data_IF_996322632456
#
_entry.id   IF_996322632456
#
_cell.length_a   1.000
_cell.length_b   1.000
_cell.length_c   1.000
_cell.angle_alpha   90.00
_cell.angle_beta   90.00
_cell.angle_gamma   90.00
#
_symmetry.space_group_name_H-M   'P 1'
#
loop_
_entity.id
_entity.type
_entity.pdbx_description
1 polymer ?
#
# COMPACT_ATOMS: atom_id res chain seq x y z
N UNK A 1 -39.70 -8.32 7.47
CA UNK A 1 -40.43 -7.77 8.73
C UNK A 1 -38.78 -7.73 9.61
N UNK A 2 -38.20 -6.57 9.70
CA UNK A 2 -37.62 -6.31 10.67
C UNK A 2 -38.43 -5.45 11.88
N UNK A 3 -38.63 -6.43 12.73
CA UNK A 3 -38.98 -5.49 14.08
C UNK A 3 -38.26 -4.92 14.49
N UNK A 4 -38.97 -3.66 15.03
CA UNK A 4 -38.28 -2.57 15.84
C UNK A 4 -38.94 -3.09 17.50
N UNK A 5 -38.24 -3.71 18.26
CA UNK A 5 -39.02 -4.03 19.42
C UNK A 5 -38.96 -2.59 20.57
N UNK A 6 -39.89 -1.71 19.75
CA UNK A 6 -39.99 -0.58 20.55
C UNK A 6 -41.27 -0.78 21.89
N UNK A 7 -40.80 -0.70 22.79
CA UNK A 7 -41.84 -1.02 24.01
C UNK A 7 -42.66 0.46 24.36
N UNK A 8 -41.86 1.80 24.15
CA UNK A 8 -42.54 3.10 24.51
C UNK A 8 -42.55 3.92 23.66
N UNK A 9 -43.58 4.49 22.56
CA UNK A 9 -44.02 5.70 22.08
C UNK A 9 -43.78 7.00 22.55
N UNK A 10 -43.66 7.69 23.04
CA UNK A 10 -43.35 9.56 23.62
C UNK A 10 -43.86 10.41 22.59
N UNK A 11 -43.95 10.21 21.23
CA UNK A 11 -44.43 11.50 20.38
C UNK A 11 -44.72 10.90 19.18
N UNK A 12 -45.71 11.71 18.71
CA UNK A 12 -46.35 11.27 17.10
C UNK A 12 -45.93 12.34 16.51
N UNK A 13 -45.91 12.54 15.62
CA UNK A 13 -45.74 13.03 14.04
C UNK A 13 -46.28 13.09 13.00
N UNK A 14 -47.54 13.35 12.19
CA UNK A 14 -47.68 13.19 10.95
C UNK A 14 -47.29 14.14 9.76
N UNK A 15 -46.52 13.37 8.90
CA UNK A 15 -45.92 14.66 7.67
C UNK A 15 -47.36 14.64 6.70
N UNK A 16 -46.51 15.87 6.05
CA UNK A 16 -47.47 16.57 4.99
C UNK A 16 -47.56 15.05 3.93
N UNK A 17 -46.84 14.15 3.54
CA UNK A 17 -47.28 12.95 3.09
C UNK A 17 -48.34 11.79 3.63
N UNK A 18 -48.91 12.04 4.35
CA UNK A 18 -49.64 10.96 4.97
C UNK A 18 -48.69 9.87 6.07
N UNK A 19 -47.30 10.49 6.22
CA UNK A 19 -46.54 9.24 7.02
C UNK A 19 -46.47 9.94 8.63
N UNK A 20 -46.94 8.57 9.22
CA UNK A 20 -46.55 8.63 10.79
C UNK A 20 -45.59 8.18 11.41
N UNK A 21 -44.88 9.48 12.05
CA UNK A 21 -43.44 9.31 12.65
C UNK A 21 -43.53 9.20 13.93
N UNK A 22 -42.87 8.30 14.51
CA UNK A 22 -42.78 7.79 16.00
C UNK A 22 -42.05 7.55 16.77
N UNK A 23 -41.89 8.61 17.90
CA UNK A 23 -40.86 8.59 18.85
C UNK A 23 -40.35 7.62 19.86
N UNK A 24 -39.78 6.81 19.99
CA UNK A 24 -39.73 5.87 20.83
C UNK A 24 -38.20 5.88 21.55
N UNK A 25 -38.52 4.84 22.71
CA UNK A 25 -37.06 4.19 23.04
C UNK A 25 -36.28 3.29 22.50
N UNK A 26 -36.53 3.04 21.04
CA UNK A 26 -35.36 2.40 20.23
C UNK A 26 -35.56 2.87 18.89
N UNK A 27 -35.64 4.51 18.89
CA UNK A 27 -35.28 5.05 17.42
C UNK A 27 -36.38 5.60 16.83
N UNK A 28 -36.39 5.92 15.68
CA UNK A 28 -37.73 6.74 14.98
C UNK A 28 -38.15 5.61 13.90
N UNK A 29 -39.38 5.24 14.18
CA UNK A 29 -40.53 4.65 13.68
C UNK A 29 -41.02 5.57 12.81
N UNK A 30 -41.08 4.89 11.66
CA UNK A 30 -42.54 5.61 10.17
C UNK A 30 -43.11 4.37 9.81
N UNK A 31 -44.85 4.93 9.72
CA UNK A 31 -45.70 3.97 9.20
C UNK A 31 -45.92 4.92 8.15
N UNK A 32 -45.86 3.88 7.23
CA UNK A 32 -46.86 4.68 5.84
C UNK A 32 -47.25 3.82 4.46
N UNK A 33 -48.23 3.95 4.40
CA UNK A 33 -49.01 2.98 3.35
C UNK A 33 -48.79 1.15 4.12
N UNK A 34 -49.29 1.25 5.57
CA UNK A 34 -49.37 -0.04 5.82
C UNK A 34 -47.67 -0.68 6.48
N UNK A 35 -46.44 -0.17 5.62
CA UNK A 35 -45.48 -0.28 6.20
C UNK A 35 -44.87 0.32 7.13
N UNK A 36 -44.50 -0.23 7.99
CA UNK A 36 -43.49 0.39 9.23
C UNK A 36 -41.93 -0.23 8.72
N UNK A 37 -41.61 0.93 8.50
CA UNK A 37 -39.89 1.12 8.62
C UNK A 37 -39.04 1.80 10.02
N UNK A 38 -38.10 1.98 10.15
CA UNK A 38 -37.34 2.07 11.61
C UNK A 38 -35.79 2.36 11.65
N UNK A 39 -35.71 3.80 12.07
CA UNK A 39 -33.73 3.98 11.98
C UNK A 39 -33.50 4.26 13.78
N UNK A 40 -32.64 3.60 13.92
CA UNK A 40 -31.79 3.73 15.19
C UNK A 40 -30.71 4.08 15.46
N UNK A 41 -29.42 3.56 16.37
CA UNK A 41 -28.24 3.65 16.63
C UNK A 41 -27.30 3.33 15.28
N UNK A 42 -27.70 1.96 15.08
CA UNK A 42 -27.22 0.85 13.55
C UNK A 42 -27.22 1.69 12.24
N UNK A 43 -28.41 2.96 12.56
CA UNK A 43 -28.06 3.80 11.49
C UNK A 43 -27.83 4.85 11.26
N UNK A 44 -27.05 5.34 12.49
CA UNK A 44 -26.06 6.52 13.07
C UNK A 44 -26.50 7.56 13.90
N UNK A 45 -27.83 6.84 14.15
CA UNK A 45 -28.39 7.87 15.18
C UNK A 45 -27.61 7.76 16.83
N UNK A 46 -27.10 9.03 16.83
CA UNK A 46 -26.37 9.01 17.86
C UNK A 46 -26.94 8.83 19.57
N UNK A 47 -28.32 8.63 19.96
CA UNK A 47 -29.42 7.86 20.65
C UNK A 47 -30.36 6.95 20.28
N UNK A 48 -30.88 6.25 21.50
CA UNK A 48 -32.03 5.33 21.35
C UNK A 48 -33.19 5.74 21.26
N UNK A 49 -33.05 6.14 22.61
CA UNK A 49 -34.26 7.11 23.10
C UNK A 49 -34.64 8.26 22.43
N UNK A 50 -35.78 8.59 21.69
CA UNK A 50 -36.62 9.62 21.42
C UNK A 50 -37.90 10.14 21.62
N UNK A 51 -37.88 11.35 22.12
CA UNK A 51 -39.02 11.88 22.61
C UNK A 51 -39.67 12.72 22.06
N UNK A 52 -39.79 13.69 21.02
CA UNK A 52 -40.65 13.91 20.08
C UNK A 52 -39.99 14.55 18.70
N UNK A 53 -40.70 14.19 17.56
CA UNK A 53 -40.46 14.64 16.33
C UNK A 53 -41.28 16.02 16.03
N UNK A 54 -40.11 16.80 15.44
CA UNK A 54 -40.77 18.25 14.69
C UNK A 54 -40.39 18.29 13.41
N UNK A 55 -41.02 18.62 12.40
CA UNK A 55 -40.57 19.05 11.04
C UNK A 55 -40.53 20.68 11.02
N UNK A 56 -39.12 21.08 10.40
CA UNK A 56 -38.97 22.36 10.50
C UNK A 56 -39.16 22.94 8.88
N UNK A 57 -39.33 23.62 8.14
CA UNK A 57 -40.04 24.38 7.03
C UNK A 57 -38.60 24.30 6.48
N UNK A 58 -37.57 23.50 6.07
CA UNK A 58 -36.72 23.42 5.61
C UNK A 58 -36.31 22.10 4.89
N UNK A 59 -36.70 21.20 5.46
CA UNK A 59 -36.90 19.74 5.31
C UNK A 59 -36.19 19.03 6.20
N UNK A 60 -35.93 19.28 7.09
CA UNK A 60 -35.45 18.16 8.45
C UNK A 60 -35.99 18.27 9.22
N UNK A 61 -36.15 17.25 10.26
CA UNK A 61 -36.51 16.52 11.61
C UNK A 61 -35.95 16.78 12.38
N UNK A 62 -36.05 17.26 13.28
CA UNK A 62 -35.95 17.53 14.73
C UNK A 62 -36.61 16.87 15.96
N UNK A 63 -35.10 15.82 16.55
CA UNK A 63 -35.76 14.87 17.39
C UNK A 63 -34.97 14.98 18.81
N UNK A 64 -35.89 15.35 19.65
CA UNK A 64 -35.44 15.34 21.13
C UNK A 64 -35.70 14.31 21.31
N UNK A 65 -34.05 14.37 22.73
CA UNK A 65 -33.95 13.08 23.33
C UNK A 65 -32.89 13.88 24.67
N UNK A 66 -32.76 12.51 25.95
CA UNK A 66 -31.99 12.90 27.26
C UNK A 66 -30.60 12.73 26.85
N UNK A 67 -29.93 13.44 25.60
CA UNK A 67 -28.58 14.14 25.39
C UNK A 67 -28.81 15.08 24.23
N UNK A 68 -30.02 16.05 24.14
CA UNK A 68 -29.56 16.44 23.43
C UNK A 68 -30.51 16.66 22.14
N UNK A 69 -30.60 17.89 20.85
CA UNK A 69 -31.74 17.75 20.18
C UNK A 69 -30.99 16.86 18.96
N UNK A 70 -31.08 16.36 18.13
CA UNK A 70 -30.91 15.69 16.71
C UNK A 70 -31.50 16.60 15.76
N UNK A 71 -30.81 17.28 14.95
CA UNK A 71 -31.52 17.74 14.05
C UNK A 71 -31.16 16.43 12.37
N UNK A 72 -31.92 16.23 11.61
CA UNK A 72 -31.87 14.87 10.85
C UNK A 72 -32.39 15.32 9.38
N UNK A 73 -31.66 15.87 8.28
CA UNK A 73 -32.48 15.76 6.83
C UNK A 73 -33.54 14.51 6.61
N UNK A 74 -34.79 15.01 6.17
CA UNK A 74 -35.80 14.44 6.16
C UNK A 74 -35.31 13.29 4.75
N UNK A 75 -34.44 13.67 3.49
CA UNK A 75 -34.40 13.02 2.38
C UNK A 75 -33.07 11.64 3.11
N UNK A 76 -32.34 12.02 4.32
CA UNK A 76 -31.54 10.92 4.54
C UNK A 76 -32.36 9.60 5.21
N UNK A 77 -33.30 10.10 6.27
CA UNK A 77 -34.15 8.92 7.02
C UNK A 77 -34.96 8.26 5.60
N UNK A 78 -35.88 8.82 4.72
CA UNK A 78 -36.37 8.22 3.24
C UNK A 78 -35.44 6.95 2.63
N UNK A 79 -33.80 7.62 2.57
CA UNK A 79 -32.96 6.72 2.04
C UNK A 79 -32.41 5.51 2.78
N UNK A 80 -32.43 5.83 4.32
CA UNK A 80 -32.15 4.97 5.02
C UNK A 80 -33.35 3.71 5.12
N UNK A 81 -34.55 4.26 4.92
CA UNK A 81 -35.67 3.50 4.88
C UNK A 81 -35.80 2.73 3.57
N UNK A 82 -35.92 3.01 2.62
CA UNK A 82 -35.68 2.29 1.26
C UNK A 82 -34.27 1.85 0.77
N UNK A 83 -33.44 2.24 1.89
CA UNK A 83 -32.12 1.08 1.93
C UNK A 83 -31.17 1.70 0.84
N UNK A 84 -31.10 2.51 0.86
CA UNK A 84 -30.31 3.38 -0.35
C UNK A 84 -28.88 3.70 0.72
N UNK A 85 -29.10 3.92 1.42
CA UNK A 85 -28.42 4.66 2.58
C UNK A 85 -28.42 4.03 4.12
N UNK A 86 -26.76 3.82 4.19
CA UNK A 86 -27.01 2.54 5.51
C UNK A 86 -26.77 3.35 6.76
N UNK A 87 -26.07 5.10 6.49
CA UNK A 87 -26.35 5.68 7.79
C UNK A 87 -26.54 6.81 7.49
N UNK A 88 -27.50 7.45 8.82
CA UNK A 88 -27.20 9.18 8.73
C UNK A 88 -25.87 9.67 9.04
N UNK A 89 -26.76 11.42 8.87
CA UNK A 89 -25.64 12.29 9.54
C UNK A 89 -26.86 13.45 10.07
N UNK A 90 -26.45 12.73 11.66
CA UNK A 90 -27.41 13.74 12.77
C UNK A 90 -26.52 14.70 12.69
N UNK A 91 -27.15 15.83 12.88
CA UNK A 91 -26.28 16.78 13.77
C UNK A 91 -26.66 16.94 14.73
N UNK A 92 -26.15 17.00 15.79
CA UNK A 92 -26.33 16.93 17.38
C UNK A 92 -26.00 18.56 18.04
N UNK A 93 -27.31 18.74 18.98
CA UNK A 93 -27.01 20.04 19.68
C UNK A 93 -27.28 19.81 21.53
N UNK A 94 -26.14 20.80 21.56
CA UNK A 94 -26.56 20.45 23.28
C UNK A 94 -26.34 21.69 24.35
N UNK A 95 -26.14 22.12 25.06
CA UNK A 95 -25.64 23.12 26.46
C UNK A 95 -24.59 23.97 25.60
N UNK A 96 -23.52 23.41 24.79
CA UNK A 96 -22.60 24.18 24.13
C UNK A 96 -22.99 24.95 23.21
N UNK A 97 -24.07 24.37 22.39
CA UNK A 97 -24.74 24.93 21.28
C UNK A 97 -25.80 26.16 22.24
N UNK A 98 -26.07 26.26 23.18
CA UNK A 98 -27.08 27.23 23.31
C UNK A 98 -28.40 26.78 24.01
N UNK A 99 -28.27 25.38 24.04
CA UNK A 99 -29.39 24.54 24.46
C UNK A 99 -29.73 25.03 26.15
N UNK A 100 -30.74 25.27 27.08
CA UNK A 100 -30.76 25.58 28.44
C UNK A 100 -30.81 24.17 29.54
N UNK A 101 -30.89 22.89 28.41
CA UNK A 101 -30.10 21.70 28.77
C UNK A 101 -30.38 20.66 27.79
N UNK A 102 -29.14 19.62 27.70
CA UNK A 102 -29.29 18.68 26.99
C UNK A 102 -30.24 17.37 27.09
N UNK A 103 -31.11 17.57 28.50
CA UNK A 103 -32.31 16.73 28.95
C UNK A 103 -33.44 17.33 28.31
N UNK A 104 -33.70 16.96 27.21
CA UNK A 104 -35.03 17.36 26.93
C UNK A 104 -36.08 16.24 27.84
N UNK A 105 -37.40 16.80 27.45
CA UNK A 105 -38.70 16.80 28.57
C UNK A 105 -39.14 15.45 27.52
N UNK A 106 -39.42 14.14 28.15
CA UNK A 106 -39.83 12.73 27.34
C UNK A 106 -41.32 12.35 28.42
N UNK A 107 -41.88 12.70 29.26
CA UNK A 107 -42.60 12.67 30.58
C UNK A 107 -44.05 13.39 29.82
N UNK A 108 -43.82 14.07 28.94
CA UNK A 108 -45.60 14.96 28.52
C UNK A 108 -45.08 15.59 27.32
N UNK A 109 -46.08 15.33 26.83
CA UNK A 109 -46.24 16.44 25.36
C UNK A 109 -47.68 17.24 25.45
N UNK A 110 -46.21 18.19 24.11
CA UNK A 110 -46.00 18.07 23.99
C UNK A 110 -44.33 18.58 24.17
N UNK A 111 -43.41 17.45 23.64
CA UNK A 111 -42.27 17.96 24.51
C UNK A 111 -41.31 19.10 23.11
N UNK A 112 -41.76 19.02 22.19
CA UNK A 112 -41.56 20.13 21.71
C UNK A 112 -42.44 20.45 20.48
N UNK A 113 -42.75 21.91 20.35
CA UNK A 113 -43.22 22.50 18.88
C UNK A 113 -43.10 23.54 17.75
N UNK A 114 -43.39 23.33 16.55
CA UNK A 114 -43.01 24.25 16.05
C UNK A 114 -44.07 25.37 15.71
N UNK A 115 -43.43 26.72 15.83
CA UNK A 115 -44.33 28.22 16.09
C UNK A 115 -44.85 28.61 14.52
N UNK A 116 -45.48 29.56 14.86
CA UNK A 116 -46.04 29.94 13.41
C UNK A 116 -44.88 30.68 12.64
N UNK A 117 -44.17 31.51 12.86
CA UNK A 117 -43.04 32.36 12.72
C UNK A 117 -41.44 31.15 12.46
N UNK A 118 -41.91 29.83 12.40
CA UNK A 118 -40.61 28.98 12.38
C UNK A 118 -40.05 28.47 13.20
N UNK A 119 -39.89 29.11 14.43
CA UNK A 119 -38.46 28.99 15.48
C UNK A 119 -39.53 27.51 16.09
N UNK A 120 -38.53 26.50 16.44
CA UNK A 120 -38.69 25.72 17.22
C UNK A 120 -38.61 25.52 18.80
N UNK A 121 -39.60 25.31 19.68
CA UNK A 121 -39.77 25.57 21.23
C UNK A 121 -39.65 23.99 21.87
N UNK A 122 -38.54 24.13 22.40
CA UNK A 122 -38.42 22.66 22.91
C UNK A 122 -38.45 22.81 24.72
N UNK A 123 -38.75 22.00 25.11
CA UNK A 123 -38.81 21.79 26.36
C UNK A 123 -37.87 20.83 27.37
N UNK A 124 -36.86 21.29 28.20
CA UNK A 124 -35.64 20.46 28.41
C UNK A 124 -35.89 20.65 30.44
N UNK A 125 -35.34 20.01 31.14
CA UNK A 125 -34.39 19.76 32.35
C UNK A 125 -34.56 21.30 33.11
N UNK A 126 -34.01 22.42 32.17
CA UNK A 126 -33.70 23.53 32.96
C UNK A 126 -34.47 24.62 31.93
N UNK A 127 -35.28 24.51 31.48
CA UNK A 127 -36.42 25.61 30.77
C UNK A 127 -36.69 24.86 29.12
N UNK A 128 -37.03 26.33 28.57
CA UNK A 128 -37.34 26.04 27.38
C UNK A 128 -36.42 26.63 26.48
N UNK A 129 -35.85 25.80 25.68
CA UNK A 129 -35.02 26.36 24.38
C UNK A 129 -35.75 26.69 23.10
N UNK A 130 -35.04 27.73 22.68
CA UNK A 130 -35.59 28.13 21.27
C UNK A 130 -35.03 27.93 20.37
N UNK A 131 -34.93 27.19 19.04
CA UNK A 131 -34.36 27.03 18.18
C UNK A 131 -34.71 27.50 16.98
N UNK A 132 -34.35 28.74 15.82
CA UNK A 132 -33.96 29.59 14.51
C UNK A 132 -33.73 28.64 13.71
N UNK A 133 -34.65 27.93 13.13
CA UNK A 133 -33.62 27.10 11.63
C UNK A 133 -33.14 27.91 10.89
N UNK A 134 -33.38 29.20 10.23
CA UNK A 134 -33.12 29.45 9.29
C UNK A 134 -31.57 30.09 9.53
N UNK A 135 -31.65 30.33 10.55
CA UNK A 135 -30.31 30.81 11.71
C UNK A 135 -28.92 29.90 11.41
N UNK A 136 -29.41 28.88 11.67
CA UNK A 136 -28.27 27.98 11.69
C UNK A 136 -27.01 27.68 11.15
N UNK A 137 -27.62 28.29 9.19
CA UNK A 137 -26.32 28.41 8.75
C UNK A 137 -25.18 29.66 9.25
N UNK A 138 -25.63 30.40 10.24
CA UNK A 138 -24.53 31.49 10.45
C UNK A 138 -23.95 31.15 11.55
N UNK A 139 -23.94 30.07 12.89
CA UNK A 139 -23.82 29.27 13.29
C UNK A 139 -22.66 28.14 12.70
N UNK A 140 -23.19 27.63 11.98
CA UNK A 140 -22.60 26.11 11.03
C UNK A 140 -20.86 26.99 10.49
N UNK A 141 -19.93 27.41 11.75
CA UNK A 141 -18.58 27.85 11.22
C UNK A 141 -17.83 26.76 11.10
N UNK A 142 -16.84 26.86 9.78
CA UNK A 142 -15.99 26.16 9.54
C UNK A 142 -15.30 25.36 10.63
N UNK A 143 -14.89 24.03 10.75
CA UNK A 143 -14.31 23.40 11.42
C UNK A 143 -12.93 23.99 12.21
N UNK A 144 -13.00 24.28 13.52
CA UNK A 144 -11.48 24.56 13.76
C UNK A 144 -9.96 23.70 13.00
N UNK A 145 -9.06 24.88 13.03
CA UNK A 145 -7.94 24.17 12.22
C UNK A 145 -7.39 23.19 12.84
N UNK A 146 -6.98 21.91 11.95
CA UNK A 146 -6.36 20.92 12.47
C UNK A 146 -4.86 21.26 12.61
N UNK A 147 -4.66 20.83 13.91
CA UNK A 147 -2.87 20.53 13.99
C UNK A 147 -2.08 19.37 14.06
N UNK A 148 -0.96 19.28 13.58
CA UNK A 148 -0.18 18.30 14.04
C UNK A 148 0.00 18.05 15.67
N UNK A 149 -0.14 17.21 16.37
CA UNK A 149 0.33 17.48 17.47
C UNK A 149 1.55 17.32 17.63
N UNK A 150 1.77 15.63 17.27
CA UNK A 150 3.15 14.75 17.52
C UNK A 150 3.39 14.32 16.22
N UNK A 151 4.74 13.55 16.07
CA UNK A 151 5.25 12.81 14.98
C UNK A 151 6.06 12.09 16.01
N UNK A 152 5.96 10.23 15.61
CA UNK A 152 6.57 9.52 16.62
C UNK A 152 7.26 8.54 15.62
N UNK A 153 8.89 8.58 15.39
CA UNK A 153 9.20 7.31 14.72
C UNK A 153 10.04 6.51 14.96
N UNK A 154 9.41 5.09 15.00
CA UNK A 154 10.13 3.66 15.91
C UNK A 154 9.45 4.27 17.55
N UNK A 155 8.51 4.71 17.76
CA UNK A 155 8.45 5.30 19.16
C UNK A 155 9.02 6.70 19.62
N UNK A 156 9.80 6.87 18.49
CA UNK A 156 10.65 7.67 19.35
C UNK A 156 10.05 9.50 18.96
N UNK A 157 9.93 10.61 19.64
CA UNK A 157 9.45 11.86 19.19
C UNK A 157 10.35 12.90 18.29
N UNK A 158 9.81 13.19 17.29
CA UNK A 158 10.25 14.18 16.53
C UNK A 158 9.68 15.49 15.76
N UNK A 159 10.24 16.62 15.49
CA UNK A 159 9.57 17.36 15.84
C UNK A 159 8.38 17.52 14.83
N UNK A 160 7.17 18.43 15.13
CA UNK A 160 6.29 18.57 14.14
C UNK A 160 6.33 19.69 13.47
N UNK A 161 7.50 20.12 12.72
CA UNK A 161 7.95 21.23 12.11
C UNK A 161 8.99 20.82 11.39
N UNK A 162 8.61 21.59 9.56
CA UNK A 162 9.37 21.35 9.10
C UNK A 162 9.36 20.14 7.70
N UNK A 163 10.51 19.67 7.52
CA UNK A 163 10.64 18.42 6.63
C UNK A 163 11.07 17.24 7.91
N UNK A 164 10.14 16.29 7.66
CA UNK A 164 10.80 15.01 8.09
C UNK A 164 11.55 13.62 7.46
N UNK A 165 13.19 13.64 8.07
CA UNK A 165 13.46 12.96 7.16
C UNK A 165 13.64 11.57 8.16
N UNK A 166 13.06 10.58 7.14
CA UNK A 166 13.21 9.29 7.64
C UNK A 166 14.64 8.28 6.96
N UNK A 167 15.77 7.81 8.21
CA UNK A 167 16.19 7.15 7.67
C UNK A 167 16.02 5.64 6.89
N UNK A 168 16.84 4.64 6.49
CA UNK A 168 16.58 3.55 5.86
C UNK A 168 16.14 2.25 6.62
N UNK A 169 16.52 2.75 8.09
CA UNK A 169 15.95 1.48 9.23
C UNK A 169 15.26 1.93 10.08
N UNK A 170 14.14 3.37 9.93
CA UNK A 170 13.09 3.71 10.52
C UNK A 170 11.85 3.16 10.10
N UNK A 171 11.23 2.44 10.69
CA UNK A 171 10.09 1.55 9.41
C UNK A 171 8.58 2.06 9.86
N UNK A 172 8.15 2.50 11.16
CA UNK A 172 7.10 2.84 11.62
C UNK A 172 6.80 4.30 12.25
N UNK A 173 6.05 5.26 11.20
CA UNK A 173 5.67 6.72 11.43
C UNK A 173 4.20 6.62 11.68
N UNK A 174 3.84 7.31 12.84
CA UNK A 174 2.67 7.51 13.53
C UNK A 174 2.58 8.84 14.11
N UNK A 175 1.28 10.06 13.06
CA UNK A 175 1.52 10.86 13.15
C UNK A 175 0.45 11.63 13.87
N UNK A 176 0.06 12.07 14.82
CA UNK A 176 -1.04 12.59 15.44
C UNK A 176 -1.40 13.78 15.40
N UNK A 177 -2.88 13.97 15.09
CA UNK A 177 -3.41 15.52 15.08
C UNK A 177 -4.46 15.64 15.79
N UNK A 178 -4.97 17.02 15.57
CA UNK A 178 -6.76 17.44 16.04
C UNK A 178 -6.74 18.65 16.03
N UNK A 179 -8.27 18.67 15.82
CA UNK A 179 -9.06 19.91 15.94
C UNK A 179 -9.36 20.45 16.60
N UNK A 180 -8.78 21.90 17.13
CA UNK A 180 -8.70 23.08 18.26
C UNK A 180 -10.44 23.25 18.48
N UNK A 181 -11.27 22.00 18.83
CA UNK A 181 -12.67 22.44 19.28
C UNK A 181 -12.99 21.82 20.44
N UNK A 182 -13.17 23.07 21.28
CA UNK A 182 -13.84 22.55 22.63
C UNK A 182 -15.23 22.16 22.72
N UNK A 183 -15.98 22.69 21.63
CA UNK A 183 -17.30 22.52 21.35
C UNK A 183 -17.35 20.60 20.15
N UNK A 184 -17.84 19.70 21.03
CA UNK A 184 -18.63 18.78 20.18
C UNK A 184 -17.25 18.15 19.51
N UNK A 185 -16.19 17.61 19.87
CA UNK A 185 -14.99 16.82 19.70
C UNK A 185 -15.42 16.03 18.53
N UNK A 186 -16.35 15.04 19.13
CA UNK A 186 -17.26 13.79 18.82
C UNK A 186 -17.80 13.78 17.44
N UNK A 187 -17.85 15.00 16.78
CA UNK A 187 -19.08 15.93 15.90
C UNK A 187 -17.40 15.95 14.78
N UNK A 188 -16.50 15.64 14.76
CA UNK A 188 -15.50 16.20 14.39
C UNK A 188 -15.09 15.07 13.22
N UNK A 189 -14.78 14.34 12.08
CA UNK A 189 -14.25 13.43 11.40
C UNK A 189 -13.17 14.20 11.02
N UNK A 190 -12.25 13.26 10.77
CA UNK A 190 -10.71 13.50 10.45
C UNK A 190 -10.75 12.66 8.59
N UNK A 191 -10.25 13.05 7.77
CA UNK A 191 -9.37 12.53 6.44
C UNK A 191 -7.95 12.85 6.41
N UNK A 192 -7.04 12.03 5.70
CA UNK A 192 -5.46 11.91 5.85
C UNK A 192 -5.67 11.17 4.70
N UNK A 193 -4.35 12.09 4.00
CA UNK A 193 -3.62 11.01 2.76
C UNK A 193 -1.74 11.40 2.86
N UNK A 194 -1.56 10.48 2.58
CA UNK A 194 -0.34 10.51 2.30
C UNK A 194 0.08 10.36 0.54
N UNK A 195 0.21 11.27 0.36
CA UNK A 195 0.30 12.24 -1.25
C UNK A 195 1.72 11.52 -1.44
N UNK A 196 1.92 11.04 -2.72
CA UNK A 196 2.77 10.50 -3.45
C UNK A 196 2.99 8.61 -3.18
N UNK A 197 1.82 8.08 -2.22
CA UNK A 197 1.26 6.83 -1.82
C UNK A 197 0.12 6.52 -2.20
N UNK A 198 -0.46 7.42 -1.81
CA UNK A 198 -2.41 6.98 -1.58
C UNK A 198 -2.58 7.69 -2.95
N UNK A 199 -3.62 7.08 -3.29
CA UNK A 199 -4.24 7.39 -4.86
C UNK A 199 -5.47 8.06 -4.28
N UNK A 200 -5.99 8.11 -2.71
CA UNK A 200 -6.89 8.93 -2.54
C UNK A 200 -6.89 9.27 -0.95
N UNK A 201 -8.10 9.77 0.01
CA UNK A 201 -8.06 10.14 1.08
C UNK A 201 -8.79 8.90 2.06
N UNK A 202 -8.34 8.78 3.22
CA UNK A 202 -8.89 7.85 4.01
C UNK A 202 -9.34 8.52 4.60
N UNK A 203 -10.51 8.16 5.57
CA UNK A 203 -11.35 8.63 6.41
C UNK A 203 -11.34 7.96 7.81
N UNK A 204 -10.79 8.40 8.61
CA UNK A 204 -10.35 7.90 10.07
C UNK A 204 -11.70 8.07 11.05
N UNK A 205 -12.29 9.25 10.78
CA UNK A 205 -13.76 9.35 11.37
C UNK A 205 -13.13 9.74 12.79
N UNK A 206 -13.58 9.51 13.99
CA UNK A 206 -13.20 10.26 15.08
C UNK A 206 -11.19 10.17 15.78
N UNK A 207 -11.13 9.10 14.59
CA UNK A 207 -9.74 8.80 15.42
C UNK A 207 -8.69 9.74 14.86
N UNK A 208 -7.42 10.00 15.83
CA UNK A 208 -6.57 11.07 15.40
C UNK A 208 -5.56 10.96 15.22
N UNK A 209 -4.99 9.26 14.54
CA UNK A 209 -3.91 8.94 14.56
C UNK A 209 -3.17 8.62 13.51
N UNK A 210 -2.78 8.58 12.40
CA UNK A 210 -2.10 7.99 11.32
C UNK A 210 -1.11 7.31 11.37
N UNK A 211 -1.13 5.70 11.38
CA UNK A 211 -0.01 4.64 11.06
C UNK A 211 0.26 4.55 9.82
N UNK A 212 1.77 4.62 9.22
CA UNK A 212 2.15 4.28 8.36
C UNK A 212 3.44 3.17 8.84
N UNK A 213 3.48 2.04 8.22
CA UNK A 213 4.42 0.75 8.26
C UNK A 213 5.29 0.89 6.93
N UNK A 214 6.34 0.65 6.85
CA UNK A 214 7.63 0.40 6.00
C UNK A 214 7.08 1.34 4.72
N UNK A 215 7.54 2.46 4.86
CA UNK A 215 7.27 3.64 3.55
C UNK A 215 7.98 3.19 2.68
N UNK A 216 7.69 3.25 1.34
CA UNK A 216 9.23 2.97 0.20
C UNK A 216 10.18 4.09 -0.03
N UNK A 217 11.02 4.40 -0.17
CA UNK A 217 12.32 5.26 -0.66
C UNK A 217 11.54 6.42 -1.52
N UNK A 218 11.83 7.53 -1.15
CA UNK A 218 10.89 8.23 -2.29
C UNK A 218 10.46 9.51 -0.59
N UNK A 219 9.98 10.77 -1.24
CA UNK A 219 9.35 12.12 -1.28
C UNK A 219 7.52 11.93 -1.33
N UNK A 220 7.08 12.09 -0.09
CA UNK A 220 6.11 12.13 0.46
C UNK A 220 5.54 13.76 1.14
N UNK A 221 3.98 13.99 1.27
CA UNK A 221 3.77 14.60 1.59
C UNK A 221 2.47 14.12 2.43
N UNK A 222 2.61 13.79 3.90
CA UNK A 222 1.26 13.57 4.78
C UNK A 222 -0.28 14.55 4.82
N UNK A 223 -0.76 14.79 4.37
CA UNK A 223 -2.08 15.70 4.63
C UNK A 223 -3.36 15.37 5.16
N UNK A 224 -3.91 16.17 6.13
CA UNK A 224 -4.57 16.13 7.00
C UNK A 224 -5.94 16.99 7.19
N UNK A 225 -6.96 16.77 7.09
CA UNK A 225 -8.23 17.74 7.44
C UNK A 225 -9.05 17.52 7.75
N UNK A 226 -9.95 18.42 9.06
CA UNK A 226 -10.97 18.45 9.50
C UNK A 226 -12.10 18.57 8.53
N UNK A 227 -13.51 17.50 9.36
CA UNK A 227 -14.84 17.85 8.42
C UNK A 227 -15.73 17.98 10.00
N UNK A 228 -16.58 18.93 9.88
CA UNK A 228 -17.99 18.96 11.08
C UNK A 228 -18.83 18.06 10.86
N UNK A 229 -19.16 17.18 10.90
CA UNK A 229 -20.34 15.95 10.78
C UNK A 229 -21.48 16.46 9.95
N UNK A 230 -22.02 16.73 9.17
CA UNK A 230 -23.46 17.23 8.69
C UNK A 230 -23.21 18.66 8.02
N UNK A 231 -22.61 19.41 7.86
CA UNK A 231 -21.85 20.69 7.70
C UNK A 231 -21.30 20.64 6.85
N UNK A 232 -20.92 19.79 5.34
CA UNK A 232 -20.32 19.55 4.15
C UNK A 232 -19.29 20.76 4.30
N UNK A 233 -18.58 21.40 5.96
CA UNK A 233 -17.99 22.17 5.82
C UNK A 233 -16.43 21.44 6.48
N UNK A 234 -15.05 21.87 5.30
CA UNK A 234 -13.81 21.33 5.98
C UNK A 234 -13.37 21.93 6.37
N UNK A 235 -11.74 22.11 7.27
CA UNK A 235 -11.33 22.66 7.82
C UNK A 235 -9.89 23.06 5.84
N UNK A 236 -8.65 24.10 6.35
CA UNK A 236 -8.24 23.82 5.50
C UNK A 236 -7.13 22.87 6.08
N UNK A 237 -6.39 22.10 4.47
CA UNK A 237 -5.47 21.28 4.31
C UNK A 237 -4.08 21.45 5.29
N UNK A 238 -4.00 20.69 6.44
CA UNK A 238 -2.58 21.21 6.56
C UNK A 238 -1.41 20.11 6.62
N UNK A 239 -0.50 19.92 6.25
CA UNK A 239 0.50 18.47 6.21
C UNK A 239 2.22 18.98 6.14
N UNK A 240 2.69 17.73 6.81
CA UNK A 240 3.80 17.84 6.30
C UNK A 240 4.42 17.23 4.94
N UNK A 241 6.11 17.33 4.79
CA UNK A 241 6.56 16.69 4.12
C UNK A 241 7.77 15.37 4.53
N UNK A 242 7.25 14.41 4.34
CA UNK A 242 7.78 13.57 4.67
C UNK A 242 8.93 12.84 3.31
N UNK A 243 10.15 12.69 3.66
CA UNK A 243 11.52 12.33 3.25
C UNK A 243 11.57 10.98 3.41
N UNK A 244 11.94 9.82 2.55
CA UNK A 244 12.22 8.32 3.07
C UNK A 244 13.75 8.19 2.30
N UNK A 245 14.95 8.17 3.32
CA UNK A 245 16.20 8.21 2.11
C UNK A 245 16.13 6.11 2.16
N UNK A 246 16.92 5.93 0.59
CA UNK A 246 16.92 4.46 0.16
C UNK A 246 18.08 4.28 1.01
N UNK A 247 18.25 3.20 0.85
CA UNK A 247 18.99 2.08 1.58
C UNK A 247 20.70 2.53 0.85
N UNK A 248 21.47 1.97 1.20
CA UNK A 248 22.99 2.19 0.52
C UNK A 248 22.89 1.26 -0.66
N UNK A 249 22.49 0.19 -0.77
CA UNK A 249 22.41 -0.43 -2.40
C UNK A 249 21.61 -0.23 -3.16
N UNK A 250 20.30 0.28 -2.88
CA UNK A 250 19.88 0.68 -3.79
C UNK A 250 19.73 2.65 -4.17
N UNK A 251 21.30 2.93 -3.29
CA UNK A 251 21.54 4.35 -4.45
C UNK A 251 21.78 3.65 -6.01
N UNK A 252 21.80 4.45 -6.96
CA UNK A 252 22.04 4.17 -8.15
C UNK A 252 23.72 4.16 -8.25
N UNK A 253 24.68 4.98 -7.48
CA UNK A 253 26.45 4.85 -7.64
C UNK A 253 26.56 3.24 -7.24
N UNK A 254 25.95 2.70 -5.86
CA UNK A 254 26.21 1.39 -5.30
C UNK A 254 25.68 0.75 -6.79
N UNK A 255 24.88 0.45 -7.57
CA UNK A 255 24.12 -0.52 -8.40
C UNK A 255 25.79 -0.36 -9.86
N UNK A 256 25.83 1.14 -10.00
CA UNK A 256 26.72 1.19 -11.12
C UNK A 256 28.72 0.63 -10.36
N UNK A 257 28.70 1.13 -9.60
CA UNK A 257 29.92 0.61 -8.92
C UNK A 257 30.09 -1.22 -8.69
N UNK A 258 28.93 -1.71 -8.07
CA UNK A 258 28.77 -3.12 -8.38
C UNK A 258 28.88 -3.77 -9.77
N UNK A 259 28.16 -2.99 -10.47
CA UNK A 259 27.52 -3.76 -11.94
C UNK A 259 29.67 -3.58 -12.64
N UNK A 260 30.46 -2.58 -12.42
CA UNK A 260 31.40 -2.21 -12.91
C UNK A 260 32.57 -3.04 -11.85
N UNK A 261 32.46 -3.61 -10.90
CA UNK A 261 33.16 -4.70 -10.28
C UNK A 261 32.62 -5.76 -11.12
N UNK A 262 31.99 -6.02 -11.21
CA UNK A 262 31.32 -7.58 -12.06
C UNK A 262 32.06 -7.75 -13.08
N UNK A 263 31.49 -6.68 -14.31
CA UNK A 263 32.58 -7.01 -15.06
C UNK A 263 33.56 -6.92 -15.21
N UNK A 264 34.36 -6.07 -14.22
CA UNK A 264 36.24 -6.24 -14.02
C UNK A 264 36.73 -7.50 -13.59
N UNK A 265 36.10 -8.14 -12.86
CA UNK A 265 35.74 -9.51 -12.24
C UNK A 265 35.74 -10.64 -13.67
N UNK A 266 34.87 -10.40 -14.41
CA UNK A 266 34.37 -11.91 -15.58
C UNK A 266 35.63 -10.97 -16.23
N UNK A 267 36.39 -10.09 -16.42
CA UNK A 267 37.03 -9.76 -17.29
C UNK A 267 38.60 -10.51 -17.03
N UNK A 268 38.98 -10.52 -15.64
CA UNK A 268 39.98 -11.25 -15.17
C UNK A 268 40.12 -12.30 -15.30
N UNK A 269 38.95 -12.86 -15.05
CA UNK A 269 38.61 -14.40 -15.15
C UNK A 269 38.83 -14.73 -16.39
N UNK A 270 38.52 -14.14 -17.59
CA UNK A 270 38.33 -14.25 -19.00
C UNK A 270 39.68 -14.13 -19.29
N UNK A 271 40.70 -12.82 -19.08
CA UNK A 271 42.19 -12.78 -19.36
C UNK A 271 42.87 -14.11 -18.58
N UNK A 272 42.69 -14.44 -17.71
CA UNK A 272 43.50 -15.60 -17.21
C UNK A 272 43.38 -16.96 -17.57
N UNK A 273 41.92 -17.01 -18.20
CA UNK A 273 41.30 -18.50 -18.62
C UNK A 273 42.22 -18.21 -20.01
N UNK A 274 42.35 -17.26 -20.83
CA UNK A 274 43.34 -17.20 -22.17
C UNK A 274 44.41 -17.44 -22.30
N UNK A 275 45.22 -16.21 -21.13
CA UNK A 275 46.66 -16.73 -20.79
C UNK A 275 47.04 -18.29 -20.30
N UNK A 276 46.00 -18.73 -19.90
CA UNK A 276 45.99 -20.46 -19.24
C UNK A 276 45.62 -21.65 -20.88
N UNK A 277 45.00 -21.12 -21.74
CA UNK A 277 44.94 -21.54 -22.73
C UNK A 277 46.48 -21.42 -23.47
N UNK A 278 47.07 -20.25 -23.81
CA UNK A 278 48.46 -20.00 -24.52
C UNK A 278 49.61 -20.53 -23.83
N UNK A 279 49.14 -20.71 -22.84
CA UNK A 279 50.18 -21.72 -22.26
C UNK A 279 50.33 -22.97 -22.33
N UNK A 280 49.38 -23.88 -22.25
CA UNK A 280 48.93 -25.19 -22.55
C UNK A 280 49.22 -25.75 -24.12
N UNK A 281 48.82 -24.39 -25.20
CA UNK A 281 49.12 -24.29 -26.50
C UNK A 281 50.54 -24.35 -26.73
N UNK A 282 51.08 -23.34 -26.20
CA UNK A 282 52.55 -23.68 -26.01
C UNK A 282 53.51 -24.88 -25.71
N UNK A 283 53.44 -25.31 -24.68
CA UNK A 283 53.57 -26.40 -23.35
C UNK A 283 53.24 -27.98 -24.62
N UNK A 284 52.00 -28.31 -25.56
CA UNK A 284 51.64 -28.91 -26.57
C UNK A 284 52.49 -28.70 -27.84
N UNK A 285 52.28 -27.33 -28.21
CA UNK A 285 53.49 -26.92 -29.92
C UNK A 285 54.80 -27.92 -29.25
N UNK A 286 55.78 -27.54 -28.04
CA UNK A 286 56.70 -28.12 -27.61
C UNK A 286 57.14 -29.28 -27.88
N UNK A 287 55.83 -30.19 -27.37
CA UNK A 287 56.04 -31.50 -26.67
C UNK A 287 55.96 -32.38 -27.98
N UNK A 288 54.98 -31.69 -29.34
CA UNK A 288 55.14 -31.72 -30.72
C UNK A 288 56.17 -31.94 -31.38
N UNK A 289 56.81 -30.96 -31.43
CA UNK A 289 58.23 -30.96 -31.87
C UNK A 289 59.52 -31.51 -31.40
N UNK A 290 59.13 -31.74 -30.26
CA UNK A 290 60.24 -32.68 -29.92
C UNK A 290 59.97 -34.42 -30.08
N UNK A 291 58.38 -34.18 -30.32
CA UNK A 291 58.51 -35.70 -30.65
C UNK A 291 59.03 -35.63 -32.06
N UNK A 292 58.53 -34.78 -32.93
CA UNK A 292 58.42 -35.26 -34.22
C UNK A 292 60.59 -35.01 -34.88
N UNK A 293 60.55 -34.21 -34.10
CA UNK A 293 62.32 -34.76 -34.44
C UNK A 293 62.86 -36.06 -33.93
N UNK A 294 62.46 -36.38 -32.55
CA UNK A 294 62.77 -37.91 -32.53
C UNK A 294 62.09 -39.16 -33.33
N UNK A 295 61.16 -38.98 -34.03
CA UNK A 295 60.78 -39.99 -34.94
C UNK A 295 61.28 -39.62 -36.15
N UNK A 296 61.62 -38.19 -36.42
CA UNK A 296 62.17 -38.05 -37.78
C UNK A 296 63.95 -38.05 -37.28
N UNK A 297 64.73 -38.65 -36.30
CA UNK A 297 65.33 -39.13 -36.08
C UNK A 297 65.72 -40.23 -36.16
N UNK A 298 64.59 -41.46 -35.71
CA UNK A 298 64.37 -42.58 -35.95
C UNK A 298 64.35 -43.16 -37.28
N UNK A 299 63.26 -42.31 -38.16
CA UNK A 299 63.36 -42.38 -39.46
C UNK A 299 64.47 -42.85 -40.12
N UNK A 300 65.35 -41.43 -39.76
CA UNK A 300 66.43 -41.54 -40.77
C UNK A 300 67.64 -42.86 -40.43
N UNK A 301 67.54 -43.07 -38.90
CA UNK A 301 68.13 -43.88 -38.41
C UNK A 301 68.20 -45.85 -38.90
N UNK A 302 66.53 -45.77 -39.10
CA UNK A 302 65.90 -46.88 -39.71
C UNK A 302 65.99 -47.32 -41.39
N UNK A 303 66.14 -45.83 -42.11
CA UNK A 303 66.55 -45.89 -43.46
C UNK A 303 67.74 -46.00 -43.74
N UNK A 304 68.69 -45.99 -42.87
CA UNK A 304 70.51 -46.18 -42.89
C UNK A 304 70.68 -47.67 -42.76
N UNK A 305 70.10 -47.95 -41.98
CA UNK A 305 69.93 -50.00 -41.33
C UNK A 305 69.00 -50.43 -42.64
N UNK A 306 68.29 -50.10 -43.37
CA UNK A 306 67.59 -50.84 -44.16
C UNK A 306 68.47 -50.63 -45.36
N UNK A 307 69.07 -49.50 -45.75
CA UNK A 307 70.14 -49.27 -46.82
C UNK A 307 71.19 -50.33 -46.38
N UNK A 308 72.29 -50.45 -45.24
CA UNK A 308 73.11 -51.35 -44.80
C UNK A 308 72.57 -52.74 -44.84
N UNK A 309 71.46 -53.37 -44.43
CA UNK A 309 70.77 -54.29 -45.19
C UNK A 309 70.60 -54.90 -46.11
N UNK A 310 70.55 -54.28 -47.26
CA UNK A 310 70.15 -54.02 -48.79
C UNK A 310 71.54 -54.62 -48.99
N UNK A 311 72.71 -53.27 -48.82
CA UNK A 311 74.29 -53.84 -49.36
C UNK A 311 74.27 -54.90 -48.80
N UNK A 312 73.79 -55.09 -47.54
CA UNK A 312 74.37 -56.67 -47.05
C UNK A 312 74.21 -58.21 -48.13
N UNK A 313 72.86 -57.73 -47.98
CA UNK A 313 71.59 -58.78 -48.67
C UNK A 313 72.22 -58.99 -50.35
N UNK A 314 72.88 -57.82 -50.72
CA UNK A 314 73.31 -57.88 -52.75
C UNK A 314 74.93 -58.62 -52.25
N UNK A 315 75.17 -58.01 -51.36
CA UNK A 315 77.06 -58.85 -50.69
C UNK A 315 76.82 -60.18 -50.89
N UNK A 316 75.76 -60.77 -49.83
CA UNK A 316 75.65 -62.47 -49.49
C UNK A 316 74.96 -62.66 -50.91
N UNK A 317 74.16 -61.89 -51.66
CA UNK A 317 73.57 -62.72 -53.26
C UNK A 317 74.35 -62.89 -53.90
N UNK A 318 75.47 -62.09 -54.10
CA UNK A 318 76.49 -61.90 -55.09
C UNK A 318 77.61 -62.87 -54.75
N UNK A 319 78.04 -62.94 -53.38
CA UNK A 319 78.90 -64.20 -52.79
C UNK A 319 78.12 -65.40 -53.00
N UNK A 320 76.69 -65.47 -52.98
CA UNK A 320 75.69 -67.05 -52.87
C UNK A 320 76.09 -67.42 -54.69
N UNK A 321 76.15 -66.45 -55.61
CA UNK A 321 75.63 -66.87 -57.10
C UNK A 321 77.69 -67.02 -57.73
N UNK A 322 78.59 -66.34 -57.00
CA UNK A 322 79.87 -66.32 -57.44
C UNK A 322 80.46 -67.79 -56.89
N UNK A 323 81.46 -68.34 -57.79
CA UNK A 323 82.90 -69.25 -57.01
C UNK A 323 84.03 -68.47 -56.46
N UNK A 324 84.44 -68.79 -54.91
CA UNK A 324 85.12 -68.14 -54.10
C UNK A 324 87.09 -68.46 -54.74
N UNK A 325 86.98 -69.14 -55.58
CA UNK A 325 88.60 -69.00 -56.54
C UNK A 325 88.53 -68.73 -57.77
N UNK A 326 87.43 -68.27 -58.45
CA UNK A 326 87.45 -68.26 -59.90
C UNK A 326 86.69 -66.58 -60.12
N UNK A 327 85.95 -66.65 -59.01
CA UNK A 327 85.28 -64.76 -59.10
C UNK A 327 83.98 -64.70 -60.31
N UNK A 328 84.24 -66.31 -61.07
CA UNK A 328 83.16 -66.32 -62.23
C UNK A 328 81.86 -66.87 -61.35
N UNK A 329 80.13 -66.43 -62.43
CA UNK A 329 79.24 -67.31 -61.92
C UNK A 329 79.30 -68.98 -61.39
N UNK A 330 78.81 -69.00 -60.35
CA UNK A 330 78.57 -69.88 -59.69
C UNK A 330 77.89 -71.49 -60.68
N UNK A 331 78.00 -72.84 -60.73
CA UNK A 331 77.13 -74.04 -61.52
C UNK A 331 75.48 -73.45 -61.11
N UNK A 332 75.63 -73.54 -60.15
CA UNK A 332 73.95 -73.29 -59.91
C UNK A 332 73.45 -71.90 -60.65
N UNK A 333 74.27 -70.82 -60.76
CA UNK A 333 73.51 -69.62 -61.25
C UNK A 333 73.69 -69.49 -62.61
N UNK A 334 74.48 -70.32 -63.35
CA UNK A 334 74.86 -70.63 -64.67
C UNK A 334 73.77 -71.67 -65.21
N UNK A 335 73.00 -72.49 -64.16
CA UNK A 335 72.10 -73.63 -64.75
C UNK A 335 70.87 -73.07 -64.41
N UNK A 336 70.44 -71.77 -64.05
CA UNK A 336 69.49 -70.90 -63.64
C UNK A 336 68.89 -69.83 -64.42
N UNK A 337 70.32 -69.60 -65.48
CA UNK A 337 70.03 -68.76 -66.81
C UNK A 337 69.47 -69.52 -67.91
N UNK A 338 70.18 -70.75 -68.04
CA UNK A 338 70.14 -71.53 -69.13
C UNK A 338 68.40 -72.26 -69.15
N UNK A 339 67.91 -72.18 -68.25
CA UNK A 339 66.69 -73.24 -68.28
C UNK A 339 65.84 -71.38 -68.13
#
# INVERSE_FOLDING_TARGET
>A
RQWFDAQDVFGIHEDGEGGLWLATDRGLLRLKDDVLGGVGVRHGLPVATLFQVVEDGYGNFWLTSNRGVLQVPRQQLEEVLSGQRERLDALSFAEADGLASAQCNGGAGPAAIRADDGSLWIATARGVSVVQPDQLARYQRPPPPVIIESIRVDAQARPAEGRLVLSPSESRLEIDFASLSYRMPEQIRYRYRMAGLDEGWTDSGAVRSARFNHLPPGKYRFEVSAETRGSGTSSDIIGIDVEVQPRFWEQPLFLVLGGLLLALGLYWGYALRVDALQQRERELSRLVEERTQTLTRQNTELERLAETVREQSSAYELQARTDALTGLPNRRHMEERLA
#
